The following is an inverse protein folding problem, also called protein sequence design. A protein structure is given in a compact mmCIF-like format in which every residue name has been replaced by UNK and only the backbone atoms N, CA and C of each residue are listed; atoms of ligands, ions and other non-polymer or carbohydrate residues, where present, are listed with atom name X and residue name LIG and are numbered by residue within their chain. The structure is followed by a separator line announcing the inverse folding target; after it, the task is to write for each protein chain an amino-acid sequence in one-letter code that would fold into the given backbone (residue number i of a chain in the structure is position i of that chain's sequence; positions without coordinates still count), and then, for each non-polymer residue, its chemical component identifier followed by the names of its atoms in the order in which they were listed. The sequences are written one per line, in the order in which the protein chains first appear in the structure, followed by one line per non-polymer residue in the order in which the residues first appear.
data_IF_049134077217
#
_entry.id   IF_049134077217
#
_cell.length_a   1.000
_cell.length_b   1.000
_cell.length_c   1.000
_cell.angle_alpha   90.00
_cell.angle_beta   90.00
_cell.angle_gamma   90.00
#
_symmetry.space_group_name_H-M   'P 1'
#
loop_
_entity.id
_entity.type
_entity.pdbx_description
1 polymer ?
#
# COMPACT_ATOMS: atom_id res chain seq x y z
N UNK A 1 -6.45 6.80 -30.56
CA UNK A 1 -6.05 6.16 -29.46
C UNK A 1 -7.31 4.95 -30.05
N UNK A 2 -7.11 3.95 -30.02
CA UNK A 2 -7.72 2.95 -30.53
C UNK A 2 -8.70 2.60 -29.80
N UNK A 3 -10.41 2.38 -29.79
CA UNK A 3 -11.47 1.82 -28.85
C UNK A 3 -11.27 0.49 -27.58
N UNK A 4 -10.38 -0.12 -28.11
CA UNK A 4 -9.55 -1.08 -27.49
C UNK A 4 -9.28 -0.72 -26.53
N UNK A 5 -8.21 0.23 -26.97
CA UNK A 5 -6.83 0.41 -25.52
C UNK A 5 -7.98 1.51 -24.61
N UNK A 6 -8.99 1.45 -25.24
CA UNK A 6 -9.63 2.66 -23.85
C UNK A 6 -10.52 1.80 -22.31
N UNK A 7 -10.64 0.74 -23.43
CA UNK A 7 -11.07 -0.31 -22.59
C UNK A 7 -10.35 -1.21 -21.51
N UNK A 8 -8.97 -1.24 -21.86
CA UNK A 8 -8.05 -1.95 -20.92
C UNK A 8 -7.79 -0.84 -19.57
N UNK A 9 -8.01 0.44 -19.87
CA UNK A 9 -7.85 1.69 -18.76
C UNK A 9 -9.45 1.29 -17.91
N UNK A 10 -10.03 1.10 -18.71
CA UNK A 10 -11.92 0.67 -18.07
C UNK A 10 -11.94 -0.53 -17.09
N UNK A 11 -11.10 -1.36 -17.58
CA UNK A 11 -11.12 -2.44 -16.34
C UNK A 11 -10.62 -2.08 -14.53
N UNK A 12 -10.13 -0.93 -14.92
CA UNK A 12 -9.05 -0.17 -13.49
C UNK A 12 -9.95 1.05 -12.94
N UNK A 13 -10.60 2.05 -13.81
CA UNK A 13 -11.61 2.90 -13.62
C UNK A 13 -12.84 2.89 -12.74
N UNK A 14 -12.91 1.06 -12.95
CA UNK A 14 -14.82 1.02 -12.29
C UNK A 14 -14.59 1.10 -10.85
N UNK A 15 -13.72 0.82 -10.39
CA UNK A 15 -13.68 0.38 -8.80
C UNK A 15 -13.67 1.44 -7.99
N UNK A 16 -13.24 2.48 -8.59
CA UNK A 16 -13.47 4.18 -7.13
C UNK A 16 -14.59 4.58 -6.94
N UNK A 17 -15.56 4.58 -7.24
CA UNK A 17 -17.10 5.10 -6.97
C UNK A 17 -18.04 4.03 -6.54
N UNK A 18 -18.46 3.73 -5.15
CA UNK A 18 -20.21 4.21 -4.82
C UNK A 18 -20.48 3.86 -3.40
N UNK A 19 -20.48 4.49 -2.63
CA UNK A 19 -21.35 4.53 -1.52
C UNK A 19 -22.72 5.43 -1.87
N UNK A 20 -23.65 5.07 -2.07
CA UNK A 20 -24.77 6.17 -1.90
C UNK A 20 -25.91 5.56 -2.45
N UNK A 21 -27.05 5.37 -1.38
CA UNK A 21 -28.37 5.36 -0.82
C UNK A 21 -29.20 4.27 -2.01
N UNK A 22 -29.82 3.57 -1.24
CA UNK A 22 -31.10 2.82 -1.44
C UNK A 22 -31.98 3.91 -2.51
N UNK A 23 -33.08 3.31 -3.03
CA UNK A 23 -34.25 3.88 -3.79
C UNK A 23 -35.02 2.40 -3.96
N UNK A 24 -35.77 1.92 -3.30
CA UNK A 24 -36.83 1.08 -3.70
C UNK A 24 -37.88 1.51 -4.72
N UNK A 25 -37.84 0.66 -6.17
CA UNK A 25 -38.84 0.88 -6.95
C UNK A 25 -39.22 -0.79 -7.48
N UNK A 26 -40.59 -0.50 -7.22
CA UNK A 26 -41.01 -2.00 -7.95
C UNK A 26 -41.04 -2.22 -9.60
N UNK A 27 -40.57 -3.03 -9.87
CA UNK A 27 -40.46 -3.08 -11.40
C UNK A 27 -41.89 -4.75 -11.45
N UNK A 28 -42.44 -4.36 -12.66
CA UNK A 28 -43.21 -5.27 -12.72
C UNK A 28 -42.34 -6.57 -13.55
N UNK A 29 -42.63 -7.46 -13.85
CA UNK A 29 -41.93 -8.86 -14.48
C UNK A 29 -42.57 -8.58 -15.83
N UNK A 30 -41.73 -8.81 -17.27
CA UNK A 30 -42.21 -8.65 -18.18
C UNK A 30 -42.31 -10.14 -18.47
N UNK A 31 -43.77 -10.43 -19.84
CA UNK A 31 -43.24 -11.54 -20.18
C UNK A 31 -42.13 -12.38 -21.07
N UNK A 32 -42.01 -13.95 -20.64
CA UNK A 32 -41.29 -14.42 -20.94
C UNK A 32 -40.83 -14.61 -22.63
N UNK A 33 -39.89 -14.09 -22.93
CA UNK A 33 -39.13 -14.57 -24.03
C UNK A 33 -38.10 -15.63 -24.10
N UNK A 34 -38.05 -16.20 -25.34
CA UNK A 34 -37.01 -17.30 -25.38
C UNK A 34 -35.98 -17.73 -24.68
N UNK A 35 -35.32 -18.09 -23.79
CA UNK A 35 -34.01 -18.49 -22.66
C UNK A 35 -33.28 -18.77 -23.66
N UNK A 36 -32.12 -17.82 -23.37
CA UNK A 36 -30.85 -17.58 -24.31
C UNK A 36 -30.03 -19.22 -24.22
N UNK A 37 -29.56 -19.80 -25.12
CA UNK A 37 -28.66 -20.95 -24.95
C UNK A 37 -27.59 -21.08 -23.36
N UNK A 38 -28.00 -22.40 -23.31
CA UNK A 38 -26.49 -22.38 -22.22
C UNK A 38 -25.46 -21.60 -22.47
N UNK A 39 -24.94 -21.31 -21.26
CA UNK A 39 -23.91 -20.66 -21.12
C UNK A 39 -22.43 -21.35 -22.15
N UNK A 40 -22.32 -22.19 -22.49
CA UNK A 40 -21.39 -23.46 -23.19
C UNK A 40 -21.70 -22.79 -24.92
N UNK A 41 -22.73 -22.66 -25.10
CA UNK A 41 -23.34 -22.08 -26.31
C UNK A 41 -22.96 -20.75 -26.58
N UNK A 42 -22.80 -19.95 -25.64
CA UNK A 42 -23.35 -18.82 -26.09
C UNK A 42 -21.80 -18.17 -26.16
N UNK A 43 -21.12 -18.54 -24.80
CA UNK A 43 -19.39 -17.89 -24.78
C UNK A 43 -18.63 -18.98 -25.43
N UNK A 44 -17.53 -18.65 -26.53
CA UNK A 44 -16.46 -20.18 -26.65
C UNK A 44 -14.96 -19.12 -26.91
N UNK A 45 -14.20 -19.54 -26.39
CA UNK A 45 -12.61 -19.24 -26.23
C UNK A 45 -12.04 -19.60 -27.88
N UNK A 46 -11.68 -18.48 -28.55
CA UNK A 46 -11.21 -18.99 -29.49
C UNK A 46 -9.90 -19.14 -29.39
N UNK A 47 -9.00 -18.07 -28.28
CA UNK A 47 -7.80 -18.17 -28.02
C UNK A 47 -7.89 -17.55 -26.85
N UNK A 48 -6.51 -17.93 -26.35
CA UNK A 48 -6.21 -17.23 -24.49
C UNK A 48 -4.49 -17.41 -24.56
N UNK A 49 -4.16 -16.24 -23.90
CA UNK A 49 -2.73 -16.02 -24.16
C UNK A 49 -2.75 -15.08 -22.85
N UNK A 50 -1.65 -15.09 -21.73
CA UNK A 50 -1.23 -14.05 -20.64
C UNK A 50 -2.06 -12.72 -20.68
N UNK A 51 -2.02 -12.20 -21.46
CA UNK A 51 -2.20 -10.72 -21.80
C UNK A 51 -3.51 -10.26 -23.04
N UNK A 52 -3.67 -11.84 -23.42
CA UNK A 52 -5.19 -11.67 -23.85
C UNK A 52 -6.07 -12.71 -24.02
N UNK A 53 -7.56 -12.28 -24.18
CA UNK A 53 -8.01 -13.46 -24.49
C UNK A 53 -9.17 -13.37 -25.67
N UNK A 54 -9.08 -14.05 -26.53
CA UNK A 54 -10.43 -14.04 -27.86
C UNK A 54 -11.63 -14.62 -27.58
N UNK A 55 -13.08 -14.55 -27.46
CA UNK A 55 -14.03 -14.77 -27.11
C UNK A 55 -15.05 -14.72 -27.95
N UNK A 56 -16.09 -15.37 -29.04
CA UNK A 56 -16.75 -15.77 -29.71
C UNK A 56 -18.14 -15.31 -29.21
N UNK A 57 -19.05 -14.25 -28.77
CA UNK A 57 -20.43 -14.31 -28.12
C UNK A 57 -21.48 -14.86 -29.45
N UNK A 58 -22.06 -15.93 -28.98
CA UNK A 58 -23.28 -15.96 -30.26
C UNK A 58 -24.63 -16.28 -29.30
N UNK A 59 -25.13 -15.11 -29.50
CA UNK A 59 -26.93 -14.63 -28.88
C UNK A 59 -27.64 -16.01 -29.32
N UNK A 60 -29.14 -15.56 -28.56
CA UNK A 60 -30.28 -16.44 -29.17
C UNK A 60 -30.75 -16.00 -30.96
N UNK A 61 -30.31 -14.91 -30.98
CA UNK A 61 -30.63 -14.34 -32.35
C UNK A 61 -29.44 -13.18 -33.11
N UNK A 62 -29.94 -12.97 -34.79
CA UNK A 62 -28.79 -12.14 -34.97
C UNK A 62 -29.41 -10.60 -34.14
N UNK A 63 -30.67 -10.70 -34.69
CA UNK A 63 -31.10 -9.43 -33.70
C UNK A 63 -31.39 -8.76 -32.86
N UNK A 64 -30.46 -9.96 -32.04
CA UNK A 64 -30.45 -9.37 -30.25
C UNK A 64 -29.34 -8.55 -30.24
N UNK A 65 -29.69 -7.19 -29.64
CA UNK A 65 -28.61 -6.28 -29.33
C UNK A 65 -28.43 -7.07 -27.44
N UNK A 66 -27.30 -6.94 -27.14
CA UNK A 66 -26.75 -7.54 -25.85
C UNK A 66 -25.48 -6.50 -25.33
N UNK A 67 -25.27 -7.01 -24.35
CA UNK A 67 -23.73 -6.02 -23.35
C UNK A 67 -23.01 -7.55 -23.22
N UNK A 68 -21.60 -7.43 -23.67
CA UNK A 68 -20.52 -8.75 -22.98
C UNK A 68 -19.51 -7.95 -22.96
N UNK A 69 -18.71 -7.95 -21.57
CA UNK A 69 -17.42 -7.37 -21.49
C UNK A 69 -17.10 -8.59 -20.18
N UNK A 70 -15.11 -8.29 -20.25
CA UNK A 70 -14.98 -9.16 -19.63
C UNK A 70 -14.19 -8.77 -18.32
N UNK A 71 -14.56 -8.99 -17.34
CA UNK A 71 -14.44 -8.36 -15.63
C UNK A 71 -13.67 -10.00 -14.75
N UNK A 72 -13.09 -9.01 -13.95
CA UNK A 72 -12.11 -10.05 -12.85
C UNK A 72 -13.33 -10.76 -12.50
N UNK A 73 -12.78 -12.14 -12.31
CA UNK A 73 -13.30 -13.06 -11.22
C UNK A 73 -13.01 -12.97 -9.71
N UNK A 74 -13.41 -11.78 -8.98
CA UNK A 74 -13.03 -11.71 -7.70
C UNK A 74 -14.54 -11.67 -6.97
N UNK A 75 -14.15 -12.08 -5.53
CA UNK A 75 -15.28 -12.14 -4.70
C UNK A 75 -15.90 -10.79 -4.61
N UNK A 76 -15.79 -9.74 -4.36
CA UNK A 76 -16.12 -8.59 -4.10
C UNK A 76 -16.99 -8.07 -6.32
N UNK A 77 -16.62 -8.54 -7.16
CA UNK A 77 -17.50 -8.03 -7.98
C UNK A 77 -18.53 -9.44 -8.53
N UNK A 78 -18.27 -10.93 -8.16
CA UNK A 78 -18.91 -12.17 -8.59
C UNK A 78 -19.76 -12.39 -7.07
N UNK A 79 -19.73 -11.51 -6.11
CA UNK A 79 -20.58 -11.97 -4.87
C UNK A 79 -21.68 -10.69 -4.94
N UNK A 80 -21.65 -10.00 -5.76
CA UNK A 80 -23.09 -9.00 -5.99
C UNK A 80 -24.32 -9.60 -6.39
N UNK A 81 -25.46 -9.04 -6.34
CA UNK A 81 -26.42 -9.76 -7.23
C UNK A 81 -26.72 -9.32 -8.11
N UNK A 82 -27.42 -10.18 -9.53
CA UNK A 82 -27.60 -9.54 -10.75
C UNK A 82 -27.71 -8.35 -11.16
N UNK A 83 -28.70 -7.75 -10.05
CA UNK A 83 -29.24 -6.36 -10.53
C UNK A 83 -28.19 -5.55 -10.28
N UNK A 84 -27.25 -5.10 -9.37
CA UNK A 84 -26.12 -4.77 -8.97
C UNK A 84 -25.53 -4.46 -9.87
N UNK A 85 -24.91 -5.47 -10.49
CA UNK A 85 -24.08 -5.85 -11.53
C UNK A 85 -24.39 -5.20 -12.75
N UNK A 86 -26.00 -5.65 -12.98
CA UNK A 86 -26.60 -4.69 -13.79
C UNK A 86 -26.21 -2.98 -13.88
N UNK A 87 -26.73 -2.38 -12.90
CA UNK A 87 -27.04 -1.35 -12.75
C UNK A 87 -25.83 -0.98 -12.87
N UNK A 88 -24.79 -1.08 -12.23
CA UNK A 88 -23.44 -0.52 -12.33
C UNK A 88 -22.67 -0.44 -13.77
N UNK A 89 -22.73 -1.65 -14.39
CA UNK A 89 -22.64 -1.26 -15.86
C UNK A 89 -23.54 -0.60 -16.68
N UNK A 90 -24.87 -0.48 -16.58
CA UNK A 90 -25.45 0.43 -17.44
C UNK A 90 -25.37 1.73 -16.61
N UNK A 91 -25.04 2.14 -15.43
CA UNK A 91 -24.50 3.18 -15.81
C UNK A 91 -22.80 4.13 -15.77
N UNK A 92 -22.43 3.16 -16.10
CA UNK A 92 -20.87 3.21 -17.01
C UNK A 92 -21.03 4.33 -17.92
N UNK A 93 -19.72 5.51 -18.20
CA UNK A 93 -20.01 6.07 -19.05
C UNK A 93 -19.93 5.38 -20.80
N UNK A 94 -19.71 4.23 -20.56
CA UNK A 94 -18.80 3.66 -21.92
C UNK A 94 -20.32 2.55 -22.77
N UNK A 95 -21.49 1.77 -21.70
CA UNK A 95 -22.63 1.45 -21.82
C UNK A 95 -22.67 1.10 -23.15
N UNK A 96 -23.02 2.27 -23.51
CA UNK A 96 -23.38 2.22 -25.47
C UNK A 96 -22.45 1.69 -26.22
N UNK A 97 -21.25 2.57 -25.69
CA UNK A 97 -19.94 2.10 -26.74
C UNK A 97 -20.16 0.39 -26.86
N UNK A 98 -20.26 -0.04 -26.14
CA UNK A 98 -20.06 -1.38 -25.67
C UNK A 98 -21.28 -2.20 -26.09
N UNK A 99 -22.31 -1.98 -26.59
CA UNK A 99 -23.29 -2.63 -27.19
C UNK A 99 -22.70 -3.48 -28.61
N UNK A 100 -23.79 -4.47 -28.55
CA UNK A 100 -23.49 -5.53 -29.75
C UNK A 100 -24.48 -5.67 -30.09
N UNK A 101 -24.66 -6.21 -31.44
CA UNK A 101 -25.85 -7.51 -32.14
C UNK A 101 -25.04 -8.39 -33.26
N UNK A 102 -26.01 -9.71 -33.27
CA UNK A 102 -25.66 -10.92 -33.43
C UNK A 102 -24.30 -11.55 -33.09
N UNK A 103 -23.39 -12.57 -33.84
CA UNK A 103 -22.45 -13.41 -33.66
C UNK A 103 -21.49 -12.40 -33.79
N UNK A 104 -20.67 -11.97 -32.36
CA UNK A 104 -19.17 -11.22 -32.08
C UNK A 104 -17.92 -11.79 -31.48
N UNK A 105 -16.99 -12.05 -32.57
CA UNK A 105 -15.71 -12.04 -31.80
C UNK A 105 -15.07 -11.15 -31.11
N UNK A 106 -14.79 -10.91 -30.04
CA UNK A 106 -14.04 -10.09 -29.15
C UNK A 106 -12.82 -10.14 -28.26
N UNK A 107 -12.31 -9.10 -29.04
CA UNK A 107 -10.58 -9.66 -28.13
C UNK A 107 -10.30 -8.31 -26.77
N UNK A 108 -10.47 -9.00 -26.03
CA UNK A 108 -10.11 -8.62 -24.42
C UNK A 108 -8.54 -8.53 -24.34
N UNK A 109 -8.02 -7.28 -24.16
CA UNK A 109 -6.30 -7.24 -24.21
C UNK A 109 -6.03 -6.57 -22.58
N UNK A 110 -4.84 -6.64 -22.07
CA UNK A 110 -4.63 -5.79 -20.69
C UNK A 110 -4.84 -6.57 -19.96
N UNK A 111 -4.53 -7.98 -20.58
CA UNK A 111 -4.89 -9.03 -18.99
C UNK A 111 -3.84 -9.32 -18.09
N UNK A 112 -3.95 -9.82 -16.83
CA UNK A 112 -2.50 -10.11 -15.72
C UNK A 112 -3.02 -11.39 -16.70
N UNK A 113 -1.58 -12.12 -16.11
CA UNK A 113 -0.62 -13.37 -16.38
C UNK A 113 -1.43 -14.40 -14.80
N UNK A 114 -1.87 -14.98 -15.01
CA UNK A 114 -1.90 -16.23 -13.72
C UNK A 114 -3.08 -15.63 -12.83
N UNK A 115 -4.43 -14.91 -13.46
CA UNK A 115 -5.51 -14.32 -13.41
C UNK A 115 -6.74 -15.03 -13.42
N UNK A 116 -7.69 -14.72 -13.03
CA UNK A 116 -9.45 -15.10 -13.44
C UNK A 116 -10.16 -14.07 -14.04
N UNK A 117 -10.55 -14.46 -14.60
CA UNK A 117 -11.90 -13.94 -15.82
C UNK A 117 -12.99 -14.79 -15.81
N UNK A 118 -14.45 -13.70 -16.17
CA UNK A 118 -15.95 -14.17 -16.50
C UNK A 118 -16.45 -13.02 -17.83
N UNK A 119 -16.60 -13.57 -18.76
CA UNK A 119 -17.42 -12.38 -19.03
C UNK A 119 -19.05 -12.26 -18.63
N UNK A 120 -18.71 -11.22 -18.40
CA UNK A 120 -20.20 -11.10 -18.27
C UNK A 120 -21.46 -10.49 -19.68
N UNK A 121 -22.85 -10.93 -19.38
CA UNK A 121 -23.50 -10.77 -20.29
C UNK A 121 -24.95 -10.99 -20.66
N UNK A 122 -25.49 -9.51 -20.78
CA UNK A 122 -27.14 -9.56 -20.73
C UNK A 122 -27.86 -9.36 -21.65
N UNK A 123 -28.96 -9.68 -22.26
CA UNK A 123 -29.69 -8.67 -23.33
C UNK A 123 -30.17 -7.53 -23.19
N UNK A 124 -30.46 -6.64 -24.15
CA UNK A 124 -30.63 -5.02 -24.00
C UNK A 124 -31.88 -4.41 -25.24
N UNK A 125 -32.72 -4.22 -24.30
CA UNK A 125 -33.68 -3.61 -25.32
C UNK A 125 -33.95 -2.41 -25.70
N UNK A 126 -33.58 -1.80 -26.33
CA UNK A 126 -33.40 -0.04 -26.71
C UNK A 126 -34.15 0.25 -26.99
N UNK A 127 -35.77 -0.02 -27.21
CA UNK A 127 -37.16 0.69 -27.13
C UNK A 127 -37.22 0.88 -25.89
N UNK A 128 -37.28 0.27 -24.92
CA UNK A 128 -37.47 0.40 -23.74
C UNK A 128 -36.30 0.50 -22.55
N UNK A 129 -34.88 0.64 -22.90
CA UNK A 129 -33.76 1.14 -22.18
C UNK A 129 -33.97 -0.22 -20.97
N UNK A 130 -33.64 -1.06 -20.90
CA UNK A 130 -34.06 -2.27 -19.81
C UNK A 130 -33.02 -3.55 -20.46
N UNK A 131 -32.44 -4.26 -19.43
CA UNK A 131 -32.16 -5.40 -19.51
C UNK A 131 -33.14 -6.57 -19.98
N UNK A 132 -32.90 -7.62 -20.67
CA UNK A 132 -34.45 -8.81 -20.61
C UNK A 132 -33.56 -9.90 -20.42
N UNK A 133 -34.15 -10.42 -19.32
CA UNK A 133 -33.27 -11.48 -19.06
C UNK A 133 -32.44 -11.14 -17.66
N UNK A 134 -31.90 -13.00 -17.36
CA UNK A 134 -30.57 -12.71 -16.37
C UNK A 134 -29.55 -11.90 -16.80
N UNK A 135 -28.20 -11.57 -15.80
CA UNK A 135 -27.03 -11.55 -16.12
C UNK A 135 -26.59 -12.52 -16.11
N UNK A 136 -25.97 -13.35 -17.14
CA UNK A 136 -25.06 -14.22 -17.44
C UNK A 136 -23.68 -14.55 -17.72
N UNK A 137 -22.65 -15.76 -16.74
CA UNK A 137 -21.71 -15.66 -16.62
C UNK A 137 -20.88 -16.69 -17.79
N UNK A 138 -20.07 -16.28 -18.60
CA UNK A 138 -19.06 -17.67 -18.39
C UNK A 138 -18.40 -18.32 -17.79
N UNK A 139 -18.14 -19.53 -18.09
CA UNK A 139 -16.97 -20.04 -16.99
C UNK A 139 -15.87 -19.50 -16.92
N UNK A 140 -15.63 -19.75 -15.54
CA UNK A 140 -14.15 -18.66 -15.48
C UNK A 140 -12.78 -19.25 -16.41
N UNK A 141 -12.49 -18.27 -16.75
CA UNK A 141 -10.90 -17.73 -17.80
C UNK A 141 -9.88 -17.52 -16.83
N UNK A 142 -8.79 -18.60 -16.64
CA UNK A 142 -7.52 -18.68 -16.41
C UNK A 142 -6.78 -18.13 -17.15
N UNK A 143 -6.00 -17.12 -17.27
CA UNK A 143 -4.53 -16.72 -18.15
C UNK A 143 -3.79 -17.65 -17.65
N UNK A 144 -3.05 -18.06 -18.75
CA UNK A 144 -1.52 -18.63 -18.13
C UNK A 144 -0.47 -17.56 -17.97
N UNK A 145 0.65 -18.19 -17.40
CA UNK A 145 1.74 -17.26 -16.96
C UNK A 145 2.09 -16.41 -18.20
N UNK A 146 3.09 -14.99 -17.92
CA UNK A 146 3.80 -14.48 -18.61
C UNK A 146 5.09 -15.32 -19.17
N UNK A 147 4.92 -15.21 -20.11
CA UNK A 147 6.53 -16.03 -20.08
C UNK A 147 8.13 -15.78 -19.50
N UNK A 148 7.88 -14.14 -19.03
CA UNK A 148 9.07 -13.93 -18.51
C UNK A 148 9.10 -13.79 -17.05
N UNK A 149 9.98 -13.82 -15.90
CA UNK A 149 9.55 -13.36 -14.47
C UNK A 149 10.64 -12.52 -14.02
N UNK A 150 10.54 -11.89 -13.05
CA UNK A 150 11.87 -10.75 -13.06
C UNK A 150 12.47 -11.39 -11.37
N UNK A 151 13.39 -11.43 -11.42
CA UNK A 151 14.75 -12.17 -10.12
C UNK A 151 14.71 -11.18 -9.03
N UNK A 152 13.94 -11.72 -8.12
CA UNK A 152 13.59 -10.70 -6.86
C UNK A 152 14.57 -11.65 -5.93
N UNK A 153 15.66 -11.36 -4.65
CA UNK A 153 16.61 -12.05 -4.01
C UNK A 153 16.25 -10.93 -3.16
N UNK A 154 16.77 -11.66 -1.37
CA UNK A 154 16.12 -10.53 -0.39
C UNK A 154 17.26 -11.02 0.28
N UNK A 155 18.42 -10.31 1.09
CA UNK A 155 19.87 -10.44 1.61
C UNK A 155 20.06 -9.08 2.57
N UNK A 156 20.90 -9.24 3.75
CA UNK A 156 21.09 -8.51 4.82
C UNK A 156 19.96 -8.21 5.59
N UNK A 157 19.14 -9.43 5.84
CA UNK A 157 18.18 -8.99 7.07
C UNK A 157 18.94 -8.74 8.62
N UNK A 158 18.36 -7.45 8.90
CA UNK A 158 18.59 -7.52 10.00
C UNK A 158 17.19 -7.21 10.49
N UNK A 159 17.29 -6.74 12.20
CA UNK A 159 15.89 -6.33 12.83
C UNK A 159 15.15 -5.09 12.07
N UNK A 160 15.91 -4.05 11.58
CA UNK A 160 15.22 -2.92 11.15
C UNK A 160 15.70 -3.16 9.33
N UNK A 161 16.29 -3.00 8.81
CA UNK A 161 16.70 -3.21 7.27
C UNK A 161 16.87 -4.54 6.58
N UNK A 162 16.10 -4.91 5.50
CA UNK A 162 16.84 -6.05 4.67
C UNK A 162 17.66 -4.97 3.11
N UNK A 163 18.13 -6.00 2.37
CA UNK A 163 18.30 -5.00 0.90
C UNK A 163 17.69 -5.99 -0.08
N UNK A 164 17.00 -5.41 -1.01
CA UNK A 164 16.13 -6.11 -2.01
C UNK A 164 16.82 -5.83 -3.20
N UNK A 165 17.43 -6.97 -3.85
CA UNK A 165 17.75 -6.63 -5.41
C UNK A 165 16.74 -7.52 -6.78
N UNK A 166 16.42 -6.60 -7.31
CA UNK A 166 15.52 -6.74 -8.47
C UNK A 166 16.20 -7.07 -10.20
N UNK A 167 16.23 -7.85 -10.33
CA UNK A 167 16.66 -8.03 -11.65
C UNK A 167 15.84 -8.50 -13.01
N UNK A 168 15.41 -7.75 -13.65
CA UNK A 168 14.66 -8.06 -14.80
C UNK A 168 15.34 -8.66 -16.15
N UNK A 169 14.14 -9.34 -16.69
CA UNK A 169 14.79 -10.07 -18.02
C UNK A 169 15.97 -9.37 -18.51
N UNK A 170 15.78 -8.11 -18.82
CA UNK A 170 16.11 -7.01 -19.88
C UNK A 170 16.23 -6.03 -19.14
N UNK A 171 17.34 -5.51 -19.24
CA UNK A 171 17.56 -3.70 -19.21
C UNK A 171 16.53 -2.71 -19.05
N UNK A 172 15.95 -2.69 -20.50
CA UNK A 172 14.91 -1.90 -21.12
C UNK A 172 13.59 -2.30 -20.32
N UNK A 173 13.71 -3.57 -19.57
CA UNK A 173 12.43 -3.79 -18.74
C UNK A 173 11.87 -2.88 -17.71
N UNK A 174 10.84 -2.52 -17.77
CA UNK A 174 10.39 -1.32 -16.75
C UNK A 174 9.44 -2.08 -15.75
N UNK A 175 9.98 -2.14 -14.11
CA UNK A 175 9.30 -2.57 -13.29
C UNK A 175 8.87 -1.58 -12.28
N UNK A 176 7.86 -2.24 -11.54
CA UNK A 176 7.39 -1.65 -10.20
C UNK A 176 7.42 -2.86 -8.86
N UNK A 177 8.34 -2.20 -8.18
CA UNK A 177 8.32 -3.04 -6.69
C UNK A 177 7.96 -2.47 -5.88
N UNK A 178 7.52 -3.14 -4.44
CA UNK A 178 6.77 -2.54 -3.28
C UNK A 178 7.11 -3.25 -2.25
N UNK A 179 6.65 -3.34 -1.30
CA UNK A 179 7.24 -4.31 -0.01
C UNK A 179 6.09 -3.35 1.69
N UNK A 180 5.15 -4.48 1.71
CA UNK A 180 4.22 -4.40 2.91
C UNK A 180 4.38 -5.05 3.96
N UNK A 181 4.42 -5.05 5.22
CA UNK A 181 4.25 -6.11 6.62
C UNK A 181 2.84 -7.33 5.65
N UNK A 182 3.16 -8.61 5.96
CA UNK A 182 2.17 -9.48 6.05
C UNK A 182 0.88 -9.30 6.28
N UNK A 183 0.91 -8.55 7.44
CA UNK A 183 -0.30 -8.11 8.15
C UNK A 183 -1.28 -7.43 7.61
N UNK A 184 -0.40 -5.79 6.99
CA UNK A 184 -0.99 -4.82 6.21
C UNK A 184 -1.04 -5.32 4.66
N UNK A 185 -0.35 -6.58 4.05
CA UNK A 185 -0.86 -7.14 2.50
C UNK A 185 -2.01 -7.55 3.12
N UNK A 186 -2.55 -8.57 3.84
CA UNK A 186 -3.37 -9.10 4.12
C UNK A 186 -4.86 -8.29 4.46
N UNK A 187 -4.87 -7.71 5.26
CA UNK A 187 -5.94 -6.53 5.74
C UNK A 187 -6.74 -5.52 4.45
N UNK A 188 -5.81 -5.53 3.74
CA UNK A 188 -6.14 -5.13 2.09
C UNK A 188 -6.54 -6.21 1.54
N UNK A 189 -6.73 -7.26 2.04
CA UNK A 189 -7.19 -8.84 0.91
C UNK A 189 -6.76 -8.87 -0.65
N UNK A 190 -5.80 -8.82 -0.86
CA UNK A 190 -5.30 -8.75 -2.04
C UNK A 190 -5.37 -10.53 -2.59
N UNK A 191 -7.12 -10.94 -2.78
CA UNK A 191 -6.73 -12.36 -2.70
C UNK A 191 -6.13 -12.72 -4.75
N UNK A 192 -6.17 -12.21 -5.25
CA UNK A 192 -5.07 -11.96 -6.76
C UNK A 192 -4.43 -11.36 -6.86
N UNK A 193 -3.92 -11.56 -8.44
CA UNK A 193 -2.65 -11.12 -8.92
C UNK A 193 -3.06 -9.58 -9.68
N UNK A 194 -4.47 -9.46 -10.11
CA UNK A 194 -5.20 -8.39 -10.50
C UNK A 194 -5.71 -7.47 -9.61
N UNK A 195 -5.95 -8.11 -8.13
CA UNK A 195 -6.47 -7.20 -7.09
C UNK A 195 -5.50 -6.31 -6.20
N UNK A 196 -4.01 -6.79 -6.59
CA UNK A 196 -2.53 -6.22 -6.16
C UNK A 196 -2.67 -5.41 -7.23
N UNK A 197 -2.63 -5.32 -8.32
CA UNK A 197 -2.34 -4.51 -9.58
C UNK A 197 -3.04 -3.54 -9.48
N UNK A 198 -4.37 -3.83 -9.12
CA UNK A 198 -5.57 -2.89 -9.51
C UNK A 198 -5.16 -1.90 -8.58
N UNK A 199 -4.70 -2.18 -6.93
CA UNK A 199 -4.36 -1.45 -6.29
C UNK A 199 -3.53 -0.54 -6.44
N UNK A 200 -2.00 -1.08 -6.96
CA UNK A 200 -1.16 -0.14 -7.61
C UNK A 200 -1.59 0.63 -8.18
N UNK A 201 -2.38 0.80 -9.04
CA UNK A 201 -2.97 1.12 -10.71
C UNK A 201 -3.85 2.71 -9.90
N UNK A 202 -4.49 2.09 -8.45
CA UNK A 202 -5.39 3.36 -8.28
C UNK A 202 -4.74 4.26 -7.50
N UNK A 203 -3.88 4.03 -6.94
CA UNK A 203 -2.74 4.55 -6.14
C UNK A 203 -1.78 5.85 -7.00
N UNK A 204 -1.39 4.99 -8.14
CA UNK A 204 -0.91 5.89 -9.18
C UNK A 204 -2.01 7.06 -9.68
N UNK A 205 -3.06 6.43 -9.77
CA UNK A 205 -4.14 7.42 -10.35
C UNK A 205 -4.25 8.37 -9.64
N UNK A 206 -4.41 8.08 -8.07
CA UNK A 206 -4.97 9.34 -7.31
C UNK A 206 -3.63 9.95 -6.86
N UNK A 207 -2.44 9.54 -6.86
CA UNK A 207 -1.24 10.25 -6.96
C UNK A 207 -1.04 11.08 -8.16
N UNK A 208 -1.52 10.92 -9.54
CA UNK A 208 -1.22 11.76 -10.56
C UNK A 208 -1.64 13.11 -10.28
N UNK A 209 -3.40 12.87 -9.84
CA UNK A 209 -4.48 13.60 -9.93
C UNK A 209 -3.87 14.82 -8.42
N UNK A 210 -3.36 13.83 -7.31
CA UNK A 210 -2.66 15.19 -6.51
C UNK A 210 -1.63 15.79 -6.86
N UNK A 211 -0.63 15.58 -7.43
CA UNK A 211 0.43 15.95 -7.85
C UNK A 211 0.31 17.00 -9.38
N UNK A 212 -0.64 16.77 -10.06
CA UNK A 212 -1.31 17.25 -11.13
C UNK A 212 -0.46 17.15 -12.24
N UNK A 213 0.05 15.90 -12.44
CA UNK A 213 1.03 14.83 -13.49
C UNK A 213 -0.07 13.84 -14.06
N UNK A 214 0.34 13.64 -15.53
CA UNK A 214 -0.23 12.40 -16.00
C UNK A 214 -0.39 11.36 -15.47
N UNK A 215 -1.17 10.20 -15.62
CA UNK A 215 -0.46 8.90 -15.11
C UNK A 215 0.30 7.94 -15.92
N UNK A 216 0.95 8.35 -16.76
CA UNK A 216 2.01 7.61 -17.14
C UNK A 216 3.34 8.49 -16.82
N UNK A 217 3.17 9.40 -16.57
CA UNK A 217 4.15 10.35 -15.62
C UNK A 217 4.52 9.77 -14.11
N UNK A 218 3.30 9.60 -13.71
CA UNK A 218 3.11 8.72 -12.34
C UNK A 218 3.85 7.77 -12.26
N UNK A 219 3.46 6.65 -13.57
CA UNK A 219 3.78 5.37 -13.13
C UNK A 219 5.26 5.74 -14.06
N UNK A 220 5.92 6.08 -14.66
CA UNK A 220 7.58 6.61 -15.25
C UNK A 220 7.92 6.98 -14.06
N UNK A 221 7.82 7.51 -12.81
CA UNK A 221 8.26 8.33 -11.54
C UNK A 221 8.38 6.89 -10.47
N UNK A 222 7.70 6.06 -10.42
CA UNK A 222 7.42 5.45 -9.49
C UNK A 222 7.87 3.97 -10.11
N UNK A 223 8.67 3.54 -11.16
CA UNK A 223 9.15 2.62 -11.57
C UNK A 223 10.66 2.48 -12.39
N UNK A 224 11.23 1.41 -12.29
CA UNK A 224 12.55 1.52 -12.49
C UNK A 224 12.65 0.41 -13.65
N UNK A 225 14.33 0.86 -14.34
CA UNK A 225 14.50 0.02 -15.25
C UNK A 225 16.08 -0.74 -14.92
N UNK A 226 16.44 -2.12 -15.10
CA UNK A 226 17.25 -2.28 -15.30
C UNK A 226 17.46 -3.19 -13.41
N UNK A 227 18.80 -4.13 -13.15
CA UNK A 227 19.15 -4.31 -12.15
C UNK A 227 19.16 -3.40 -11.32
N UNK A 228 18.58 -3.26 -9.89
CA UNK A 228 18.51 -2.13 -8.57
C UNK A 228 18.71 -3.37 -7.70
N UNK A 229 19.35 -2.60 -6.81
CA UNK A 229 19.40 -3.11 -5.21
C UNK A 229 18.76 -2.06 -4.30
N UNK A 230 17.91 -2.04 -3.76
CA UNK A 230 17.26 -1.31 -2.99
C UNK A 230 17.64 -1.93 -1.28
N UNK A 231 17.54 -0.71 -0.36
CA UNK A 231 17.35 -0.93 1.29
C UNK A 231 16.08 -0.67 1.18
N UNK A 232 15.39 -1.15 2.66
CA UNK A 232 14.18 -0.91 3.10
C UNK A 232 13.90 0.30 3.18
N UNK A 233 14.54 1.28 3.70
CA UNK A 233 14.79 2.57 3.66
C UNK A 233 14.11 3.98 2.14
N UNK A 234 14.51 2.55 1.04
CA UNK A 234 13.96 3.58 0.02
C UNK A 234 12.79 2.80 -0.46
N UNK A 235 11.68 2.36 0.23
CA UNK A 235 10.47 2.32 0.38
C UNK A 235 9.56 2.92 1.30
N UNK A 236 10.48 4.13 1.90
CA UNK A 236 9.87 4.93 3.22
C UNK A 236 9.31 3.85 4.60
N UNK A 237 9.70 2.65 4.71
CA UNK A 237 9.40 1.50 5.95
C UNK A 237 10.20 1.34 6.05
N UNK A 238 10.66 1.68 7.62
CA UNK A 238 11.56 1.14 8.42
C UNK A 238 11.04 -0.48 8.83
N UNK A 239 11.71 -1.32 8.48
CA UNK A 239 11.47 -3.19 9.02
C UNK A 239 10.96 -2.44 10.04
N UNK A 240 10.09 -2.75 10.49
CA UNK A 240 9.70 -3.59 12.49
C UNK A 240 10.39 -4.73 12.18
N UNK A 241 10.89 -4.66 13.42
CA UNK A 241 11.67 -6.55 13.87
C UNK A 241 10.99 -7.56 14.55
N UNK A 242 11.44 -8.45 14.15
CA UNK A 242 10.58 -10.06 14.09
C UNK A 242 9.09 -9.67 14.08
N UNK A 243 9.04 -9.67 12.21
CA UNK A 243 8.11 -8.79 11.35
C UNK A 243 8.01 -9.72 10.13
N UNK A 244 7.12 -10.13 9.85
CA UNK A 244 7.08 -10.83 8.86
C UNK A 244 6.68 -9.54 7.07
N UNK A 245 7.24 -9.58 6.12
CA UNK A 245 7.02 -8.68 4.86
C UNK A 245 7.10 -9.43 4.15
N UNK A 246 5.93 -8.88 3.02
CA UNK A 246 5.44 -9.41 1.59
C UNK A 246 6.67 -8.29 0.75
N UNK A 247 7.30 -8.68 -0.42
CA UNK A 247 7.88 -7.99 -1.43
C UNK A 247 7.32 -8.37 -2.71
N UNK A 248 6.83 -7.86 -3.67
CA UNK A 248 6.61 -7.48 -4.78
C UNK A 248 7.35 -7.13 -6.31
N UNK A 249 7.12 -7.63 -7.26
CA UNK A 249 7.85 -6.62 -8.15
C UNK A 249 6.82 -7.62 -9.40
N UNK A 250 6.69 -6.51 -10.33
CA UNK A 250 6.32 -6.58 -11.78
C UNK A 250 6.40 -6.14 -12.66
N UNK A 251 6.75 -6.32 -14.12
CA UNK A 251 7.13 -5.52 -15.20
C UNK A 251 6.14 -5.25 -15.71
N UNK A 252 5.80 -3.67 -15.91
CA UNK A 252 4.58 -2.93 -16.07
C UNK A 252 5.17 -1.83 -17.13
N UNK A 253 4.46 -1.39 -18.16
CA UNK A 253 4.14 -0.32 -19.15
C UNK A 253 3.92 1.23 -18.61
N UNK A 254 4.37 2.70 -19.36
CA UNK A 254 4.13 3.23 -19.04
C UNK A 254 2.72 3.54 -19.02
N UNK A 255 1.86 3.13 -19.91
CA UNK A 255 0.83 3.03 -19.53
C UNK A 255 -0.42 2.27 -18.65
N UNK A 256 0.53 1.68 -18.04
CA UNK A 256 -0.13 0.85 -17.18
C UNK A 256 -0.13 -0.83 -17.43
N UNK A 257 -0.19 -1.46 -18.74
CA UNK A 257 0.24 -2.66 -18.63
C UNK A 257 1.02 -3.47 -18.60
N UNK A 258 0.62 -4.65 -17.47
CA UNK A 258 1.36 -5.64 -16.75
C UNK A 258 2.04 -6.17 -17.93
N UNK A 259 3.53 -6.79 -17.98
CA UNK A 259 4.07 -7.24 -18.94
C UNK A 259 5.08 -8.75 -18.09
N UNK A 260 4.97 -8.95 -17.50
CA UNK A 260 5.25 -10.05 -16.61
C UNK A 260 4.26 -10.36 -15.34
N UNK A 261 4.47 -11.98 -14.95
CA UNK A 261 3.90 -12.35 -13.92
C UNK A 261 4.29 -11.59 -12.47
N UNK A 262 3.35 -11.39 -11.38
CA UNK A 262 3.29 -11.00 -10.44
C UNK A 262 4.84 -11.88 -9.66
N UNK A 263 5.81 -11.89 -9.07
CA UNK A 263 6.95 -12.45 -8.38
C UNK A 263 6.81 -11.49 -7.02
N UNK A 264 6.71 -12.62 -6.02
CA UNK A 264 6.35 -12.44 -4.63
C UNK A 264 7.47 -13.05 -3.82
N UNK A 265 7.83 -12.51 -3.00
CA UNK A 265 9.32 -13.27 -1.53
C UNK A 265 8.60 -12.56 -0.51
N UNK A 266 8.48 -13.55 0.89
CA UNK A 266 9.01 -13.11 2.00
C UNK A 266 9.50 -12.87 2.63
N UNK A 267 9.86 -12.45 3.67
CA UNK A 267 11.06 -12.23 4.68
C UNK A 267 10.62 -12.17 6.31
N UNK A 268 11.12 -12.27 7.29
CA UNK A 268 11.01 -11.93 8.47
C UNK A 268 12.35 -11.30 8.81
N UNK A 269 11.97 -10.18 9.26
CA UNK A 269 12.88 -9.28 10.06
C UNK A 269 13.77 -10.21 11.46
N UNK A 270 14.80 -9.98 11.66
CA UNK A 270 15.19 -9.83 12.91
C UNK A 270 14.48 -10.03 14.11
N UNK A 271 14.36 -10.34 15.03
CA UNK A 271 14.38 -10.26 16.53
C UNK A 271 15.92 -9.09 17.18
N UNK A 272 15.02 -8.34 18.37
CA UNK A 272 16.42 -8.07 18.89
C UNK A 272 17.05 -9.17 19.85
N UNK A 273 17.97 -8.86 20.43
CA UNK A 273 18.26 -9.81 21.70
C UNK A 273 17.98 -9.00 23.28
N UNK A 274 17.21 -9.46 23.55
CA UNK A 274 16.70 -8.95 25.02
C UNK A 274 18.13 -8.94 25.95
N UNK A 275 17.80 -7.85 26.62
CA UNK A 275 18.93 -7.33 27.46
C UNK A 275 18.39 -7.01 29.05
N UNK A 276 18.88 -7.76 29.85
CA UNK A 276 18.73 -7.20 31.63
C UNK A 276 19.29 -5.68 31.75
N UNK A 277 19.93 -4.92 30.72
CA UNK A 277 19.86 -3.24 31.31
C UNK A 277 19.07 -2.79 31.70
N UNK A 278 20.12 -1.64 32.41
CA UNK A 278 18.94 -0.31 33.59
C UNK A 278 19.41 0.45 33.40
N UNK A 279 18.57 1.84 33.28
CA UNK A 279 19.45 3.10 33.22
C UNK A 279 19.19 3.55 34.73
N UNK A 280 19.75 4.70 35.44
CA UNK A 280 19.96 5.70 36.07
C UNK A 280 20.11 6.94 35.83
N UNK A 281 19.16 8.00 35.84
CA UNK A 281 19.27 9.44 35.31
C UNK A 281 19.32 10.06 36.69
N UNK A 282 20.31 10.13 37.54
CA UNK A 282 20.59 10.94 38.43
C UNK A 282 20.17 12.31 38.32
N UNK A 283 20.49 13.06 37.04
CA UNK A 283 20.01 14.86 36.96
C UNK A 283 19.93 14.78 35.96
N UNK A 284 18.93 16.10 35.91
CA UNK A 284 18.27 16.98 34.64
C UNK A 284 18.16 18.12 34.96
N UNK A 285 19.18 18.70 34.72
CA UNK A 285 19.55 19.78 34.42
C UNK A 285 18.83 20.79 33.59
N UNK A 286 18.09 21.73 33.99
CA UNK A 286 16.84 22.50 32.94
C UNK A 286 17.44 24.10 33.22
N UNK A 287 17.84 24.68 32.42
CA UNK A 287 17.77 26.08 31.97
C UNK A 287 17.61 26.54 31.37
N UNK A 288 17.10 28.08 31.34
CA UNK A 288 16.88 28.91 30.21
C UNK A 288 17.63 29.05 29.80
N UNK A 289 17.29 29.29 27.95
CA UNK A 289 18.14 29.60 26.90
C UNK A 289 17.80 30.61 25.86
N UNK A 290 18.65 31.73 25.62
CA UNK A 290 18.25 32.93 24.64
C UNK A 290 19.21 32.95 23.79
N UNK A 291 19.45 33.15 22.61
CA UNK A 291 20.02 33.30 21.28
C UNK A 291 19.49 34.26 20.51
N UNK A 292 20.26 35.50 20.14
CA UNK A 292 19.94 36.26 19.20
C UNK A 292 20.88 36.17 17.80
N UNK A 293 20.51 35.95 17.10
CA UNK A 293 20.70 35.29 15.57
C UNK A 293 20.50 36.39 14.57
N UNK A 294 20.97 36.50 13.64
CA UNK A 294 20.84 37.66 12.02
C UNK A 294 19.20 37.04 11.40
N UNK A 295 18.60 35.91 12.17
CA UNK A 295 17.43 35.21 11.76
C UNK A 295 16.64 35.72 12.62
N UNK A 296 17.01 36.12 13.75
CA UNK A 296 16.03 36.13 15.10
C UNK A 296 16.47 35.73 16.15
N UNK A 297 15.69 35.83 17.20
CA UNK A 297 15.95 35.30 18.98
C UNK A 297 15.61 33.92 18.92
N UNK A 298 15.77 33.07 19.40
CA UNK A 298 15.72 31.69 19.80
C UNK A 298 15.25 31.40 21.12
N UNK A 299 14.46 31.32 22.03
CA UNK A 299 14.76 30.77 23.42
C UNK A 299 14.13 29.78 23.83
N UNK A 300 14.14 29.33 24.87
CA UNK A 300 13.42 28.50 25.22
C UNK A 300 13.95 27.52 26.99
N UNK A 301 13.66 26.25 27.04
CA UNK A 301 14.55 25.83 28.26
C UNK A 301 15.50 24.62 27.41
N UNK A 302 16.68 24.45 28.04
CA UNK A 302 17.40 23.20 27.90
C UNK A 302 17.13 22.09 28.83
N UNK A 303 17.24 21.00 28.88
CA UNK A 303 17.69 20.17 29.31
C UNK A 303 18.54 19.04 29.45
N UNK A 304 19.44 19.35 29.93
CA UNK A 304 20.99 18.54 30.18
C UNK A 304 20.74 17.22 31.18
N UNK A 305 20.32 15.70 30.59
CA UNK A 305 20.47 14.66 31.70
C UNK A 305 21.54 13.69 31.37
N UNK A 306 22.34 13.10 32.64
CA UNK A 306 22.98 12.42 32.67
C UNK A 306 22.57 11.43 32.82
N UNK A 307 23.10 9.90 31.66
CA UNK A 307 22.21 9.15 31.92
C UNK A 307 23.24 8.16 31.89
N UNK A 308 22.94 7.19 33.10
CA UNK A 308 24.26 5.98 33.73
C UNK A 308 23.45 4.56 33.52
N UNK A 309 23.85 3.87 32.17
CA UNK A 309 23.18 2.52 31.84
C UNK A 309 24.34 1.41 32.87
N UNK A 310 23.81 0.51 33.32
CA UNK A 310 24.06 -0.52 33.85
C UNK A 310 25.40 -1.39 33.68
N UNK A 311 24.99 -1.88 32.18
CA UNK A 311 25.81 -2.10 30.49
C UNK A 311 26.62 -0.87 30.20
N UNK A 312 27.78 -1.18 30.40
CA UNK A 312 28.73 0.33 29.40
C UNK A 312 28.91 0.19 27.67
N UNK A 313 28.73 -1.37 27.56
CA UNK A 313 29.37 -2.03 26.24
C UNK A 313 27.90 -1.81 25.67
N UNK A 314 26.91 -1.98 25.84
CA UNK A 314 25.54 -2.28 25.03
C UNK A 314 24.66 -1.06 24.47
N UNK A 315 24.27 -0.75 23.16
CA UNK A 315 23.97 0.51 23.17
C UNK A 315 22.62 0.95 23.75
N UNK A 316 22.70 1.81 23.47
CA UNK A 316 20.85 2.54 23.87
C UNK A 316 20.87 3.66 23.15
N UNK A 317 19.08 4.04 22.73
CA UNK A 317 18.62 4.96 22.64
C UNK A 317 18.14 6.43 23.67
N UNK A 318 18.20 7.56 23.83
CA UNK A 318 17.58 8.78 24.25
C UNK A 318 17.50 10.03 23.50
N UNK A 319 16.11 10.38 24.01
CA UNK A 319 15.38 11.42 23.69
C UNK A 319 14.85 12.06 24.79
N UNK A 320 14.26 13.15 24.31
CA UNK A 320 13.10 13.81 25.17
C UNK A 320 11.78 14.46 24.34
N UNK A 321 11.28 14.36 25.22
CA UNK A 321 9.63 14.26 24.47
C UNK A 321 8.73 14.69 25.88
N UNK A 322 7.52 15.88 24.97
CA UNK A 322 6.68 16.16 26.02
C UNK A 322 5.79 15.03 26.59
N UNK A 323 5.75 15.10 27.92
CA UNK A 323 5.36 13.74 28.80
C UNK A 323 3.92 13.45 28.45
N UNK A 324 2.65 14.95 28.00
CA UNK A 324 1.47 14.96 28.09
C UNK A 324 1.36 14.45 27.36
N UNK A 325 1.65 14.35 25.53
CA UNK A 325 1.74 13.68 24.47
C UNK A 325 1.81 12.75 24.59
N UNK A 326 2.83 12.03 25.17
CA UNK A 326 3.30 10.34 25.15
C UNK A 326 2.05 9.63 26.23
N UNK A 327 1.73 10.53 27.04
CA UNK A 327 0.61 9.44 28.07
C UNK A 327 -0.88 9.83 27.11
N UNK A 328 -1.38 10.87 26.61
CA UNK A 328 -2.57 10.84 25.32
C UNK A 328 -2.02 9.70 24.08
N UNK A 329 -1.01 9.84 23.80
CA UNK A 329 -1.15 9.02 22.48
C UNK A 329 -0.62 7.38 22.47
N UNK A 330 0.42 7.07 23.84
CA UNK A 330 0.67 5.94 23.72
C UNK A 330 0.25 5.19 25.21
N UNK A 331 -0.73 5.48 26.01
CA UNK A 331 -1.35 4.79 27.10
C UNK A 331 -2.29 4.19 26.78
N UNK A 332 -2.57 2.91 27.49
CA UNK A 332 -3.38 1.75 26.94
C UNK A 332 -4.89 2.45 27.17
N UNK A 333 -5.31 3.21 27.71
CA UNK A 333 -6.48 4.23 27.47
C UNK A 333 -7.07 4.78 26.03
N UNK A 334 -5.92 4.82 25.11
CA UNK A 334 -5.80 4.94 23.57
C UNK A 334 -6.01 4.39 22.64
N UNK A 335 -6.58 3.57 22.31
CA UNK A 335 -6.85 2.57 21.19
C UNK A 335 -5.34 1.16 21.44
N UNK A 336 -5.20 0.63 22.66
CA UNK A 336 -4.52 -0.13 22.71
C UNK A 336 -2.70 -0.11 22.98
N UNK A 337 -2.45 1.50 22.26
CA UNK A 337 -0.76 1.38 22.36
C UNK A 337 0.33 1.47 23.26
N UNK A 338 1.06 0.74 23.11
CA UNK A 338 2.19 0.42 24.15
C UNK A 338 3.33 1.44 23.97
N UNK A 339 4.43 0.77 25.09
CA UNK A 339 5.23 1.49 24.97
C UNK A 339 6.21 0.92 23.82
N UNK A 340 6.51 -0.11 23.26
CA UNK A 340 6.50 -0.51 22.03
C UNK A 340 6.18 0.13 20.91
N UNK A 341 5.20 0.94 20.86
CA UNK A 341 4.86 1.38 20.04
C UNK A 341 5.33 2.89 19.86
N UNK A 342 5.20 2.85 21.38
CA UNK A 342 6.48 4.82 21.30
C UNK A 342 8.07 4.46 21.19
N UNK A 343 7.91 3.53 21.35
CA UNK A 343 9.87 2.61 21.10
C UNK A 343 10.07 2.81 19.49
N UNK A 344 8.89 1.87 18.54
CA UNK A 344 9.00 1.76 17.31
C UNK A 344 8.74 3.56 16.84
N UNK A 345 7.64 4.22 17.38
CA UNK A 345 7.37 5.47 16.63
C UNK A 345 8.72 6.48 16.75
N UNK A 346 10.12 6.45 17.20
CA UNK A 346 11.23 7.03 17.92
C UNK A 346 11.76 6.42 16.75
N UNK A 347 11.72 5.39 16.17
CA UNK A 347 12.61 4.64 15.35
C UNK A 347 12.23 4.97 13.86
N UNK A 348 11.08 5.09 13.70
CA UNK A 348 10.70 5.18 12.41
C UNK A 348 10.91 6.68 12.02
N UNK A 349 10.52 8.10 12.95
CA UNK A 349 10.19 9.28 13.11
C UNK A 349 11.93 9.57 12.63
N UNK A 350 13.26 8.80 12.98
CA UNK A 350 14.71 9.35 13.05
C UNK A 350 15.24 8.20 11.80
N UNK A 351 14.64 7.31 11.48
CA UNK A 351 14.84 6.37 10.26
C UNK A 351 14.74 7.30 9.04
N UNK A 352 13.94 8.32 8.82
CA UNK A 352 13.63 9.10 7.53
C UNK A 352 15.12 10.17 7.47
N UNK A 353 15.84 9.82 8.47
CA UNK A 353 17.01 10.79 8.51
C UNK A 353 18.10 9.78 7.88
N UNK A 354 19.11 10.54 7.32
CA UNK A 354 20.23 9.48 6.76
C UNK A 354 20.49 8.05 8.04
N UNK A 355 20.68 7.35 7.19
CA UNK A 355 21.44 5.97 8.36
C UNK A 355 23.08 6.36 8.30
N UNK A 356 23.54 6.90 8.02
CA UNK A 356 24.45 7.84 8.98
C UNK A 356 24.63 8.93 10.06
N UNK A 357 23.34 9.31 10.44
CA UNK A 357 22.77 10.23 11.29
C UNK A 357 22.06 9.54 12.29
N UNK A 358 21.53 8.42 12.29
CA UNK A 358 20.72 7.06 12.77
C UNK A 358 21.55 6.59 14.16
N UNK A 359 22.83 6.59 13.05
CA UNK A 359 23.85 5.64 14.09
C UNK A 359 24.33 6.55 15.24
N UNK A 360 24.54 7.91 14.95
CA UNK A 360 24.81 8.72 15.51
C UNK A 360 23.85 9.02 16.88
N UNK A 361 22.64 8.52 17.04
CA UNK A 361 21.65 8.58 17.75
C UNK A 361 21.93 7.42 18.40
N UNK A 362 22.71 6.86 18.51
CA UNK A 362 22.82 5.29 20.17
C UNK A 362 24.00 5.68 20.32
N UNK A 363 23.83 5.86 21.86
CA UNK A 363 25.18 6.12 22.70
C UNK A 363 25.58 4.54 23.20
N UNK A 364 27.09 4.23 24.09
CA UNK A 364 27.05 3.50 24.76
C UNK A 364 27.85 4.58 26.44
N UNK A 365 28.13 3.44 27.44
CA UNK A 365 28.67 4.23 28.67
C UNK A 365 27.82 5.42 29.25
N UNK A 366 28.25 6.06 30.58
CA UNK A 366 27.90 7.05 30.76
C UNK A 366 28.00 8.26 29.66
N UNK A 367 26.79 9.19 29.75
CA UNK A 367 26.14 9.76 28.56
C UNK A 367 25.62 11.26 29.28
N UNK A 368 26.05 12.69 28.89
CA UNK A 368 25.38 14.11 29.10
C UNK A 368 24.67 14.20 27.64
N UNK A 369 22.91 13.80 27.83
CA UNK A 369 22.41 14.41 26.95
C UNK A 369 21.56 15.75 26.73
N UNK A 370 21.72 16.51 26.32
CA UNK A 370 21.50 17.58 25.96
C UNK A 370 20.61 17.63 24.87
N UNK A 371 19.24 18.18 25.15
CA UNK A 371 18.03 18.28 23.84
C UNK A 371 18.40 19.19 23.37
N UNK A 372 19.04 20.79 22.67
CA UNK A 372 19.25 21.55 21.58
C UNK A 372 20.22 20.71 21.19
N UNK A 373 21.64 20.40 21.51
CA UNK A 373 22.83 20.23 20.90
C UNK A 373 22.38 18.67 20.22
N UNK A 374 21.36 17.98 20.66
CA UNK A 374 21.22 16.33 20.15
C UNK A 374 20.52 16.62 19.08
N UNK A 375 19.21 17.23 19.15
CA UNK A 375 17.76 17.28 18.73
C UNK A 375 17.66 19.03 18.08
N UNK A 376 18.51 19.83 18.31
CA UNK A 376 17.95 21.28 18.17
C UNK A 376 16.23 21.38 18.39
N UNK A 377 16.31 20.66 19.76
CA UNK A 377 14.89 21.19 20.66
C UNK A 377 14.99 22.09 21.60
N UNK A 378 14.14 22.72 21.47
CA UNK A 378 14.37 23.87 23.05
C UNK A 378 12.60 23.80 23.51
N UNK A 379 12.73 23.62 24.73
CA UNK A 379 11.49 23.11 25.63
C UNK A 379 10.47 24.49 25.74
N UNK A 380 9.33 23.81 25.80
CA UNK A 380 8.58 25.61 26.46
C UNK A 380 8.50 24.84 27.46
N UNK A 381 8.61 26.53 28.67
CA UNK A 381 7.79 26.79 29.98
C UNK A 381 6.93 25.98 30.33
N UNK A 382 7.07 25.97 31.86
CA UNK A 382 5.91 24.95 32.49
C UNK A 382 4.77 23.91 31.89
N UNK A 383 5.89 22.65 31.06
CA UNK A 383 5.29 21.53 31.12
C UNK A 383 6.09 20.63 31.25
N UNK A 384 5.62 19.66 31.43
CA UNK A 384 6.11 18.15 31.72
C UNK A 384 6.89 17.51 30.65
N UNK A 385 7.93 17.32 30.97
CA UNK A 385 8.96 16.38 29.64
C UNK A 385 9.32 15.10 30.20
N UNK A 386 9.46 14.33 29.81
CA UNK A 386 10.70 13.19 30.13
C UNK A 386 11.87 13.22 29.02
N UNK A 387 12.91 12.42 29.96
CA UNK A 387 13.65 11.84 29.03
C UNK A 387 13.59 10.16 29.35
N UNK A 388 13.37 9.84 27.89
CA UNK A 388 13.09 8.53 27.24
C UNK A 388 14.33 7.76 27.06
N UNK A 389 15.01 6.60 27.72
CA UNK A 389 15.55 5.61 27.14
C UNK A 389 15.74 3.94 26.75
N UNK A 390 16.09 3.42 26.57
CA UNK A 390 15.84 2.17 25.82
C UNK A 390 17.36 1.28 25.20
N UNK A 391 17.28 0.22 25.82
CA UNK A 391 18.37 -0.04 25.16
C UNK A 391 18.15 -1.01 23.52
N UNK A 392 18.93 -0.67 23.06
CA UNK A 392 19.02 -1.10 21.24
C UNK A 392 20.46 -1.66 20.89
N UNK A 393 20.24 -2.34 19.86
CA UNK A 393 21.02 -3.50 18.90
C UNK A 393 20.92 -3.10 17.30
N UNK A 394 21.77 -3.84 16.75
CA UNK A 394 21.41 -3.93 15.47
C UNK A 394 19.38 -4.15 14.84
N UNK A 395 19.21 -5.36 15.77
CA UNK A 395 17.83 -5.46 15.20
C UNK A 395 16.79 -5.26 16.05
N UNK A 396 16.85 -3.87 16.96
CA UNK A 396 15.81 -3.23 17.36
C UNK A 396 16.10 -3.02 18.69
N UNK A 397 14.96 -2.53 19.77
CA UNK A 397 15.03 -2.67 21.08
C UNK A 397 15.05 -3.75 21.96
N UNK A 398 16.63 -3.62 22.83
CA UNK A 398 16.69 -4.77 23.68
C UNK A 398 16.39 -4.59 25.07
N UNK A 399 15.68 -3.32 25.34
CA UNK A 399 15.17 -3.22 26.84
C UNK A 399 13.76 -2.49 26.84
N UNK A 400 12.83 -2.88 27.63
CA UNK A 400 11.89 -2.27 27.99
C UNK A 400 11.98 -0.54 28.25
N UNK A 401 11.05 0.40 27.78
CA UNK A 401 11.21 2.26 27.91
C UNK A 401 11.44 2.26 29.33
N UNK A 402 11.65 3.39 29.36
CA UNK A 402 12.39 3.63 30.68
C UNK A 402 12.52 5.26 30.60
N UNK A 403 11.14 5.98 31.72
CA UNK A 403 10.58 7.15 31.77
C UNK A 403 10.87 7.82 32.62
N UNK A 404 11.59 9.16 32.49
CA UNK A 404 12.63 9.95 33.71
C UNK A 404 11.67 11.19 33.33
N UNK A 405 10.78 11.86 34.15
CA UNK A 405 9.74 13.07 34.17
C UNK A 405 10.32 13.77 34.65
N UNK A 406 10.52 14.98 34.23
CA UNK A 406 10.81 16.51 35.09
C UNK A 406 9.59 17.81 34.53
N UNK A 407 10.16 18.91 34.71
CA UNK A 407 8.99 19.75 34.55
C UNK A 407 10.30 21.04 34.31
N UNK A 408 9.50 22.02 33.33
CA UNK A 408 10.55 23.19 32.76
C UNK A 408 9.80 24.35 33.93
N UNK A 409 10.54 25.59 34.33
CA UNK A 409 10.08 26.34 35.05
C UNK A 409 9.22 27.62 34.35
N UNK A 410 8.97 28.11 35.02
CA UNK A 410 8.04 29.76 34.53
C UNK A 410 9.38 30.00 33.40
N UNK A 411 9.14 31.05 32.28
CA UNK A 411 10.07 31.86 31.66
C UNK A 411 10.46 33.02 32.42
N UNK A 412 12.11 33.20 32.62
CA UNK A 412 12.37 34.41 33.14
C UNK A 412 11.87 35.41 32.76
N UNK A 413 11.78 36.54 33.61
CA UNK A 413 11.37 37.69 33.36
C UNK A 413 11.85 39.36 32.97
#
# INVERSE_FOLDING_TARGET
MNKFTRCALLLCAMFSFVSLVGCNNDVDEPDVKPTPGTPEELFKIESLEHDNVVVTITPSSEDVVYYAFLYPDTEEFMGRDNLEIYVDIRYSDYFEDLLASGTQTLTFQGLIGHSHYKVVYFEYDEATGKKVGDVLFSERITTPDAPEEIGLEISDITGMSAKITVTPPSEDLRYFVWLYTMDSYERYQHSSDYELFSYDYSYWAYASQMYGITLEEMIEFDTNVGTKTYSSDDFLLVAEWDTEYLVWVYGVTTSGEVTTNITRRTFTTAAPTPSDMTFDVPNIDVEWYEETTSEGTIRGFRANATIIPSNKEEKYFATITNKSWYDWYFTEDNDGRSDDDYIMNQILYNAQKPSSELSKMYKSGDYEFDCFTEREILLKPEREYAVFVFGMDENGATTKLNVFPFTTGAMPQ
#
